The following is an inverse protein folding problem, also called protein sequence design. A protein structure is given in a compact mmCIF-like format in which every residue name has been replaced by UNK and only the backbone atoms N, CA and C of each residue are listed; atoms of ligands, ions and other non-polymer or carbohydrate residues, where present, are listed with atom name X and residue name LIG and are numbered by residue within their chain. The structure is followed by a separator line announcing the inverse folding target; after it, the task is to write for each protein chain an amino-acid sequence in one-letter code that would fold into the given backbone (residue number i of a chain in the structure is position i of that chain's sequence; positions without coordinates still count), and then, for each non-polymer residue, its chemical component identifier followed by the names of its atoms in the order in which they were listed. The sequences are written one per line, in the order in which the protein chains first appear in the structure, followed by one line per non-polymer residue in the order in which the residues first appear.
data_IF_113356068729
#
_entry.id   IF_113356068729
#
_cell.length_a   1.000
_cell.length_b   1.000
_cell.length_c   1.000
_cell.angle_alpha   90.00
_cell.angle_beta   90.00
_cell.angle_gamma   90.00
#
_symmetry.space_group_name_H-M   'P 1'
#
loop_
_entity.id
_entity.type
_entity.pdbx_description
1 polymer ?
#
# COMPACT_ATOMS: atom_id res chain seq x y z
N UNK A 1 13.27 19.19 2.91
CA UNK A 1 11.96 18.28 3.97
C UNK A 1 11.08 17.73 3.34
N UNK A 2 10.82 16.30 3.81
CA UNK A 2 9.78 15.78 3.39
C UNK A 2 8.06 16.03 3.46
N UNK A 3 7.19 16.78 2.11
CA UNK A 3 5.86 17.30 2.00
C UNK A 3 5.25 16.36 1.58
N UNK A 4 4.06 16.30 2.01
CA UNK A 4 3.08 15.35 1.82
C UNK A 4 1.91 16.52 0.72
N UNK A 5 2.03 15.40 -0.70
CA UNK A 5 1.54 16.28 -1.57
C UNK A 5 0.10 15.19 -2.27
N UNK A 6 -1.05 16.20 -2.93
CA UNK A 6 -2.19 15.39 -3.22
C UNK A 6 -1.58 14.49 -4.68
N UNK A 7 -1.53 13.23 -5.25
CA UNK A 7 -1.00 12.88 -6.81
C UNK A 7 -2.73 12.42 -7.22
N UNK A 8 -2.81 12.22 -8.62
CA UNK A 8 -3.63 11.47 -9.34
C UNK A 8 -3.49 10.15 -9.22
N UNK A 9 -4.16 9.15 -9.22
CA UNK A 9 -4.01 7.69 -9.80
C UNK A 9 -2.73 7.46 -11.01
N UNK A 10 -3.10 8.59 -11.80
CA UNK A 10 -2.31 8.90 -13.14
C UNK A 10 -0.80 8.71 -12.63
N UNK A 11 -0.67 9.99 -11.86
CA UNK A 11 1.15 10.11 -11.78
C UNK A 11 1.76 8.34 -10.27
N UNK A 12 0.42 8.73 -10.04
CA UNK A 12 1.04 6.84 -8.91
C UNK A 12 1.29 5.98 -9.20
N UNK A 13 0.63 5.75 -10.63
CA UNK A 13 0.92 4.62 -11.51
C UNK A 13 2.26 5.13 -12.38
N UNK A 14 2.48 5.74 -12.83
CA UNK A 14 3.43 6.35 -13.57
C UNK A 14 4.80 5.90 -12.55
N UNK A 15 4.61 6.77 -11.25
CA UNK A 15 5.91 6.19 -10.25
C UNK A 15 5.99 5.26 -10.18
N UNK A 16 4.55 4.17 -9.51
CA UNK A 16 4.79 2.45 -9.50
C UNK A 16 5.48 2.04 -10.46
N UNK A 17 5.25 2.68 -11.98
CA UNK A 17 5.28 1.62 -13.40
C UNK A 17 7.34 1.80 -13.19
N UNK A 18 7.64 2.96 -12.67
CA UNK A 18 9.27 3.39 -12.55
C UNK A 18 10.06 3.18 -11.73
N UNK A 19 9.88 2.60 -10.89
CA UNK A 19 10.04 2.10 -9.26
C UNK A 19 10.14 0.46 -8.68
N UNK A 20 8.99 0.41 -9.01
CA UNK A 20 8.08 -0.76 -8.38
C UNK A 20 8.52 -2.26 -9.27
N UNK A 21 9.62 -2.55 -8.46
CA UNK A 21 9.82 -4.09 -9.20
C UNK A 21 8.86 -5.45 -9.77
N UNK A 22 7.78 -5.39 -8.89
CA UNK A 22 6.87 -7.05 -9.16
C UNK A 22 5.44 -6.31 -9.51
N UNK A 23 4.83 -4.95 -9.36
CA UNK A 23 3.64 -4.29 -9.82
C UNK A 23 3.24 -3.71 -10.43
N UNK A 24 2.09 -3.75 -11.44
CA UNK A 24 1.54 -3.21 -12.51
C UNK A 24 0.64 -2.18 -12.24
N UNK A 25 0.34 -1.41 -12.81
CA UNK A 25 -0.40 0.27 -12.52
C UNK A 25 -1.48 -0.45 -11.76
N UNK A 26 -2.32 0.18 -10.57
CA UNK A 26 -3.64 0.27 -10.32
C UNK A 26 -4.74 0.84 -11.18
N UNK A 27 -5.59 -0.20 -11.31
CA UNK A 27 -6.66 -0.04 -12.33
C UNK A 27 -8.04 1.05 -11.68
N UNK A 28 -7.72 1.05 -10.52
CA UNK A 28 -8.67 2.38 -9.39
C UNK A 28 -7.79 2.39 -8.35
N UNK A 29 -8.46 2.98 -7.59
CA UNK A 29 -7.93 3.58 -6.35
C UNK A 29 -9.45 4.71 -5.42
N UNK A 30 -9.52 4.92 -4.27
CA UNK A 30 -10.46 5.70 -3.69
C UNK A 30 -9.51 7.29 -3.72
N UNK A 31 -7.98 7.03 -3.19
CA UNK A 31 -7.47 8.12 -3.47
C UNK A 31 -5.94 7.39 -3.80
N UNK A 32 -5.05 8.53 -3.65
CA UNK A 32 -3.25 8.51 -3.59
C UNK A 32 -2.64 9.54 -3.22
N UNK A 33 -1.49 9.31 -2.56
CA UNK A 33 -0.95 10.47 -1.86
C UNK A 33 0.23 10.33 -1.99
N UNK A 34 1.03 11.19 -2.86
CA UNK A 34 2.51 11.03 -2.51
C UNK A 34 3.50 12.13 -1.79
N UNK A 35 4.58 12.15 -1.74
CA UNK A 35 5.60 13.07 -0.92
C UNK A 35 6.81 13.06 -1.58
N UNK A 36 6.82 14.41 -1.59
CA UNK A 36 8.11 15.29 -1.88
C UNK A 36 9.59 15.41 -0.83
N UNK A 37 10.85 15.42 -1.77
CA UNK A 37 12.07 16.10 -1.35
C UNK A 37 12.15 17.46 -2.01
N UNK A 38 11.57 18.50 -1.57
CA UNK A 38 11.84 19.53 -2.33
C UNK A 38 10.61 19.49 -3.71
N UNK A 39 11.35 19.73 -4.49
CA UNK A 39 10.53 19.63 -5.93
C UNK A 39 10.57 18.22 -6.59
N UNK A 40 11.19 17.11 -5.86
CA UNK A 40 11.26 15.38 -6.11
C UNK A 40 9.88 15.26 -5.59
N UNK A 41 9.34 14.33 -6.40
CA UNK A 41 8.35 13.21 -6.03
C UNK A 41 9.16 12.02 -5.37
N UNK A 42 9.20 11.57 -4.35
CA UNK A 42 10.26 10.31 -3.96
C UNK A 42 9.24 9.28 -3.47
N UNK A 43 8.17 9.29 -3.20
CA UNK A 43 7.13 8.34 -2.99
C UNK A 43 5.90 8.64 -3.12
N UNK A 44 5.27 7.41 -3.40
CA UNK A 44 3.26 7.44 -3.65
C UNK A 44 2.56 5.86 -2.72
N UNK A 45 1.69 6.39 -2.23
CA UNK A 45 0.83 5.43 -1.90
C UNK A 45 -0.59 5.69 -2.66
N UNK A 46 -1.28 4.17 -3.62
CA UNK A 46 -2.22 4.18 -3.65
C UNK A 46 -2.93 3.22 -2.80
N UNK A 47 -4.71 4.11 -1.98
CA UNK A 47 -5.30 3.24 -1.24
C UNK A 47 -6.74 3.20 -1.86
N UNK A 48 -7.63 1.93 -1.52
CA UNK A 48 -8.80 1.17 -2.24
C UNK A 48 -9.01 0.56 -1.68
N UNK A 49 -9.91 -0.46 -2.35
CA UNK A 49 -10.94 -1.25 -1.12
C UNK A 49 -9.81 -2.68 -1.38
N UNK A 50 -9.71 -3.13 -0.32
CA UNK A 50 -9.62 -4.34 0.25
C UNK A 50 -9.88 -5.52 -1.07
N UNK A 51 -8.65 -6.31 -1.33
CA UNK A 51 -8.29 -7.27 -2.28
C UNK A 51 -9.72 -8.65 -1.56
N UNK A 52 -9.09 -8.65 -0.64
CA UNK A 52 -9.91 -9.53 0.12
C UNK A 52 -11.48 -9.34 0.66
N UNK A 53 -12.00 -10.28 -0.14
CA UNK A 53 -13.91 -9.83 0.06
C UNK A 53 -14.36 -9.73 1.04
N UNK A 54 -13.57 -10.88 2.26
CA UNK A 54 -14.21 -10.80 3.48
C UNK A 54 -13.71 -9.31 4.33
N UNK A 55 -12.82 -9.12 3.80
CA UNK A 55 -12.24 -7.44 4.46
C UNK A 55 -13.09 -6.13 3.90
N UNK A 56 -13.26 -6.17 2.77
CA UNK A 56 -14.01 -5.77 2.14
C UNK A 56 -16.00 -4.49 2.59
N UNK A 57 -15.71 -4.43 3.45
CA UNK A 57 -16.71 -4.24 4.69
C UNK A 57 -17.34 -2.53 4.78
N UNK A 58 -17.01 -2.24 3.49
CA UNK A 58 -17.38 -0.74 3.50
C UNK A 58 -16.58 0.27 5.00
N UNK A 59 -16.12 -0.28 5.75
CA UNK A 59 -15.01 -0.17 6.84
C UNK A 59 -13.43 -0.03 6.80
N UNK A 60 -13.34 -0.73 5.85
CA UNK A 60 -11.74 -0.99 5.93
C UNK A 60 -11.21 -0.36 4.55
N UNK A 61 -10.05 0.13 4.55
CA UNK A 61 -9.33 0.86 3.31
C UNK A 61 -8.38 -0.14 3.43
N UNK A 62 -7.64 -0.54 2.11
CA UNK A 62 -6.32 -1.20 1.92
C UNK A 62 -5.78 0.24 1.39
N UNK A 63 -4.17 -0.35 2.21
CA UNK A 63 -3.09 0.18 0.88
C UNK A 63 -2.48 -0.48 0.00
N UNK A 64 -2.94 -0.37 -0.84
CA UNK A 64 -2.93 -1.39 -2.22
C UNK A 64 -1.52 -1.72 -2.67
N UNK A 65 -1.06 -0.58 -2.41
CA UNK A 65 0.52 0.11 -3.13
C UNK A 65 1.03 1.09 -2.30
N UNK A 66 2.65 1.11 -2.17
CA UNK A 66 3.15 2.00 -1.51
C UNK A 66 4.81 2.05 -2.28
N UNK A 67 4.96 3.01 -2.72
CA UNK A 67 6.35 2.71 -4.04
C UNK A 67 7.23 4.23 -3.43
N UNK A 68 8.08 4.00 -3.30
CA UNK A 68 9.22 4.76 -2.69
C UNK A 68 10.64 4.72 -3.28
N UNK A 69 11.43 5.63 -3.90
CA UNK A 69 12.87 5.49 -4.34
C UNK A 69 14.05 4.88 -3.53
N UNK A 70 13.51 5.46 -2.27
CA UNK A 70 14.51 4.38 -0.83
C UNK A 70 14.93 5.28 0.04
N UNK A 71 14.12 6.55 -0.11
CA UNK A 71 14.26 7.87 0.73
C UNK A 71 13.61 7.77 2.00
N UNK A 72 14.39 8.31 2.93
CA UNK A 72 14.40 7.73 4.41
C UNK A 72 13.04 8.65 5.17
N UNK A 73 12.20 8.06 5.50
CA UNK A 73 10.86 8.27 6.39
C UNK A 73 9.81 8.35 5.43
N UNK A 74 10.11 8.40 3.89
CA UNK A 74 9.15 8.72 2.55
C UNK A 74 8.27 7.35 2.94
N UNK A 75 8.52 5.97 3.51
CA UNK A 75 7.63 4.87 3.80
C UNK A 75 6.42 5.03 4.48
N UNK A 76 7.36 5.46 5.57
CA UNK A 76 6.18 5.68 7.18
C UNK A 76 5.27 7.06 6.60
N UNK A 77 5.95 8.22 6.28
CA UNK A 77 4.86 9.23 6.35
C UNK A 77 3.76 8.70 5.82
N UNK A 78 4.17 8.10 4.15
CA UNK A 78 2.78 7.69 3.44
C UNK A 78 1.78 6.55 3.92
N UNK A 79 2.21 5.55 4.78
CA UNK A 79 1.35 4.80 5.80
C UNK A 79 0.87 5.54 7.24
N UNK A 80 1.25 6.81 7.35
CA UNK A 80 0.47 7.50 7.91
C UNK A 80 -0.06 8.64 7.65
N UNK A 81 0.25 8.61 6.57
CA UNK A 81 -0.54 9.89 6.11
C UNK A 81 -2.23 9.43 5.27
N UNK A 82 -1.83 7.75 4.88
CA UNK A 82 -2.84 7.28 4.34
C UNK A 82 -3.77 6.57 5.48
N UNK A 83 -3.61 6.44 6.51
CA UNK A 83 -4.56 5.91 7.92
C UNK A 83 -4.90 7.45 8.36
N UNK A 84 -4.24 8.68 8.56
CA UNK A 84 -5.10 9.97 8.99
C UNK A 84 -6.02 10.29 7.62
N UNK A 85 -5.47 10.28 6.41
CA UNK A 85 -7.14 10.42 5.47
C UNK A 85 -7.94 9.35 5.60
N UNK A 86 -8.01 8.27 5.45
CA UNK A 86 -8.98 7.02 6.21
C UNK A 86 -9.64 7.49 7.22
N UNK A 87 -9.13 7.90 8.56
CA UNK A 87 -10.16 8.32 9.28
C UNK A 87 -10.90 9.36 8.90
N UNK A 88 -10.21 10.31 8.37
CA UNK A 88 -11.23 11.78 8.09
C UNK A 88 -12.33 11.14 7.14
N UNK A 89 -12.41 10.17 6.35
CA UNK A 89 -13.33 9.93 5.75
C UNK A 89 -14.31 8.99 6.32
N UNK A 90 -14.02 8.72 7.35
CA UNK A 90 -14.74 7.55 8.02
C UNK A 90 -14.70 6.62 8.18
N UNK A 91 -13.99 5.48 7.62
CA UNK A 91 -13.08 4.27 7.61
C UNK A 91 -12.64 4.31 8.95
N UNK A 92 -12.78 2.84 9.13
CA UNK A 92 -12.39 2.47 10.55
C UNK A 92 -11.24 1.67 10.78
N UNK A 93 -10.72 1.53 9.70
CA UNK A 93 -9.30 0.36 9.95
C UNK A 93 -8.96 0.48 8.67
N UNK A 94 -7.44 0.51 8.36
CA UNK A 94 -6.43 0.46 7.55
C UNK A 94 -5.77 -1.00 7.27
N UNK A 95 -5.38 -1.69 6.12
CA UNK A 95 -4.85 -2.67 6.27
C UNK A 95 -4.19 -2.54 4.89
N UNK A 96 -2.44 -2.97 5.12
CA UNK A 96 -1.93 -3.59 3.78
C UNK A 96 -1.07 -5.21 4.19
N UNK A 97 -0.51 -5.13 3.25
CA UNK A 97 0.44 -6.50 3.14
C UNK A 97 1.48 -6.26 2.61
N UNK A 98 2.50 -7.04 3.24
CA UNK A 98 4.22 -6.90 2.91
C UNK A 98 4.76 -8.56 3.20
N UNK A 99 5.33 -8.98 1.87
CA UNK A 99 5.81 -10.25 1.95
C UNK A 99 6.84 -10.93 3.19
N UNK A 100 6.62 -11.79 3.83
CA UNK A 100 7.14 -12.11 5.15
C UNK A 100 8.75 -11.78 5.60
N UNK A 101 9.62 -11.88 4.27
CA UNK A 101 10.84 -11.78 4.37
C UNK A 101 10.86 -10.22 4.78
N UNK A 102 10.09 -9.28 4.54
CA UNK A 102 10.39 -7.93 4.67
C UNK A 102 9.94 -7.25 6.02
N UNK A 103 10.70 -6.45 6.85
CA UNK A 103 10.77 -6.44 8.41
C UNK A 103 9.90 -5.25 8.60
N UNK A 104 8.44 -4.83 7.58
CA UNK A 104 7.94 -3.65 8.82
C UNK A 104 8.44 -2.77 9.35
N UNK A 105 9.75 -2.32 9.35
CA UNK A 105 9.95 -1.26 10.11
C UNK A 105 9.45 0.13 10.12
N UNK A 106 9.10 0.28 8.67
CA UNK A 106 8.02 1.75 8.27
C UNK A 106 6.84 1.72 8.95
N UNK A 107 6.17 0.25 8.76
CA UNK A 107 4.58 -0.33 9.37
C UNK A 107 4.40 0.16 10.78
N UNK A 108 5.49 -0.43 11.59
CA UNK A 108 5.81 -0.07 12.82
C UNK A 108 5.92 1.11 13.30
N UNK A 109 6.87 1.87 12.68
CA UNK A 109 7.38 2.87 12.70
C UNK A 109 5.95 4.34 12.53
N UNK A 110 4.89 3.88 11.71
CA UNK A 110 3.44 4.64 11.22
C UNK A 110 2.13 3.86 12.46
N UNK A 111 2.55 2.87 13.55
CA UNK A 111 1.84 2.28 14.24
C UNK A 111 1.03 1.58 14.01
N UNK A 112 1.69 0.74 12.97
CA UNK A 112 0.79 -0.45 12.44
C UNK A 112 1.13 -1.81 13.28
N UNK A 113 -0.08 -2.49 13.65
CA UNK A 113 0.49 -3.64 14.43
C UNK A 113 0.21 -4.99 13.31
N UNK A 114 1.75 -6.02 13.74
CA UNK A 114 1.50 -7.26 12.37
C UNK A 114 0.43 -8.01 12.95
N UNK A 115 -1.06 -8.54 12.26
CA UNK A 115 -1.80 -9.52 12.75
C UNK A 115 -1.27 -11.27 12.24
N UNK A 116 0.37 -11.04 11.43
CA UNK A 116 0.62 -12.65 11.45
C UNK A 116 0.53 -12.76 10.00
N UNK A 117 0.63 -14.06 9.26
CA UNK A 117 0.22 -14.77 7.84
C UNK A 117 -0.99 -14.74 7.68
N UNK A 118 -1.03 -13.71 6.56
CA UNK A 118 -2.14 -13.81 5.58
C UNK A 118 -1.84 -13.82 4.26
N UNK A 119 -2.99 -14.49 3.74
CA UNK A 119 -3.04 -14.67 1.97
C UNK A 119 -2.54 -16.32 2.09
N UNK A 120 -2.12 -16.48 0.40
CA UNK A 120 -1.79 -17.27 -0.15
C UNK A 120 -0.16 -16.67 -0.67
N UNK A 121 0.91 -18.21 -0.73
CA UNK A 121 1.96 -17.79 -1.76
C UNK A 121 1.47 -17.51 -3.08
N UNK A 122 0.18 -18.29 -3.71
CA UNK A 122 -0.20 -17.85 -4.99
C UNK A 122 -1.76 -17.56 -4.58
N UNK A 123 -1.80 -17.13 -5.88
CA UNK A 123 -3.54 -16.18 -6.17
C UNK A 123 -4.21 -17.38 -7.07
N UNK A 124 -5.45 -18.16 -6.56
CA UNK A 124 -6.02 -19.64 -6.82
C UNK A 124 -7.44 -19.25 -7.52
N UNK A 125 -7.99 -20.11 -7.82
CA UNK A 125 -9.22 -20.14 -8.73
C UNK A 125 -9.18 -19.18 -10.39
N UNK A 126 -10.46 -18.79 -11.11
CA UNK A 126 -10.54 -18.08 -12.01
C UNK A 126 -9.81 -17.13 -12.22
N UNK A 127 -9.48 -16.60 -11.08
CA UNK A 127 -8.53 -14.60 -10.80
C UNK A 127 -6.92 -15.02 -11.06
N UNK A 128 -6.45 -16.00 -10.93
CA UNK A 128 -5.24 -16.86 -11.38
C UNK A 128 -4.57 -15.54 -12.48
N UNK A 129 -3.45 -15.11 -11.85
CA UNK A 129 -2.64 -14.35 -13.59
C UNK A 129 -2.52 -15.11 -14.25
N UNK A 130 -2.37 -15.13 -15.27
CA UNK A 130 -1.66 -16.12 -16.54
C UNK A 130 -0.11 -15.98 -16.72
N UNK A 131 0.58 -14.85 -15.91
CA UNK A 131 2.14 -15.12 -15.97
C UNK A 131 2.28 -14.94 -14.27
N UNK A 132 2.80 -16.36 -14.26
CA UNK A 132 3.71 -16.15 -12.57
C UNK A 132 4.21 -15.15 -12.30
N UNK A 133 5.05 -14.72 -12.75
CA UNK A 133 6.55 -13.67 -12.29
C UNK A 133 5.65 -12.26 -11.87
N UNK A 134 4.31 -12.53 -12.09
CA UNK A 134 3.80 -11.06 -11.77
C UNK A 134 3.65 -10.84 -10.62
N UNK A 135 3.88 -11.85 -9.33
CA UNK A 135 3.87 -11.75 -7.62
C UNK A 135 4.87 -12.87 -7.55
N UNK A 136 5.44 -12.09 -6.06
CA UNK A 136 6.46 -13.21 -5.67
C UNK A 136 5.49 -14.41 -5.06
N UNK A 137 6.44 -15.35 -5.23
CA UNK A 137 5.84 -16.85 -4.31
C UNK A 137 6.00 -16.75 -2.86
N UNK A 138 5.29 -15.77 -2.39
CA UNK A 138 6.10 -15.77 -1.18
C UNK A 138 4.62 -15.87 0.43
N UNK A 139 4.92 -16.21 0.85
CA UNK A 139 3.91 -15.63 2.53
C UNK A 139 3.52 -14.24 2.15
N UNK A 140 2.54 -13.23 3.05
CA UNK A 140 2.50 -12.47 3.33
C UNK A 140 2.17 -12.34 5.03
N UNK A 141 2.45 -11.07 5.43
CA UNK A 141 1.99 -10.70 6.86
C UNK A 141 1.09 -9.48 6.56
N UNK A 142 -0.12 -9.77 7.33
CA UNK A 142 -1.17 -8.93 7.22
C UNK A 142 -0.82 -7.66 8.25
N UNK A 143 -0.96 -6.20 8.14
CA UNK A 143 -0.57 -4.93 9.04
C UNK A 143 -2.18 -4.30 9.15
N UNK A 144 -2.07 -4.17 10.22
CA UNK A 144 -3.40 -3.17 10.70
C UNK A 144 -3.05 -1.96 11.28
N UNK A 145 -3.99 -0.95 11.16
CA UNK A 145 -3.95 0.51 12.15
C UNK A 145 -5.61 0.34 12.19
N UNK A 146 -6.35 0.58 13.38
CA UNK A 146 -7.28 0.88 13.81
C UNK A 146 -7.78 2.16 14.11
N UNK A 147 -8.63 2.87 14.33
CA UNK A 147 -9.33 4.23 14.84
C UNK A 147 -9.55 4.34 16.23
#
# INVERSE_FOLDING_TARGET
MLEIVPVTLRQANEFVTKYHRHHKASRGHKFSIGVCDGEKLVGVCICGRPVSRYLDDNKTLEVNRLCTDGTYNACSILYAAAYRAAIAMGYKRVITYILESEPGTSLKAAGYKCEGRAGGIEWNGRSKPKNEEQYPHEMKTRWVKEK
#
